data_IF_345299388765
#
_entry.id   IF_345299388765
#
_cell.length_a   1.000
_cell.length_b   1.000
_cell.length_c   1.000
_cell.angle_alpha   90.00
_cell.angle_beta   90.00
_cell.angle_gamma   90.00
#
_symmetry.space_group_name_H-M   'P 1'
#
loop_
_entity.id
_entity.type
_entity.pdbx_description
1 polymer ?
#
# COMPACT_ATOMS: atom_id res chain seq x y z
N UNK A 1 4.34 -14.45 37.91
CA UNK A 1 3.18 -13.57 37.69
C UNK A 1 4.12 -12.39 36.65
N UNK A 2 5.30 -12.45 36.12
CA UNK A 2 5.90 -11.70 35.35
C UNK A 2 5.70 -12.66 34.02
N UNK A 3 5.61 -13.77 34.21
CA UNK A 3 5.54 -14.09 33.19
C UNK A 3 3.95 -14.53 32.38
N UNK A 4 3.05 -14.01 33.25
CA UNK A 4 1.39 -14.47 33.12
C UNK A 4 1.60 -12.78 32.01
N UNK A 5 1.47 -11.68 32.33
CA UNK A 5 1.95 -9.96 31.92
C UNK A 5 2.21 -10.51 31.02
N UNK A 6 3.58 -11.10 30.31
CA UNK A 6 4.55 -10.93 29.24
C UNK A 6 3.60 -11.97 28.13
N UNK A 7 3.03 -12.91 28.35
CA UNK A 7 2.09 -13.91 27.92
C UNK A 7 1.26 -13.41 27.08
N UNK A 8 0.00 -12.30 28.04
CA UNK A 8 -1.15 -11.48 27.78
C UNK A 8 -1.02 -10.60 26.81
N UNK A 9 0.63 -9.85 27.10
CA UNK A 9 1.07 -8.76 26.46
C UNK A 9 1.11 -9.49 24.68
N UNK A 10 1.53 -10.50 24.86
CA UNK A 10 2.37 -11.21 23.10
C UNK A 10 0.89 -11.86 23.10
N UNK A 11 0.18 -11.90 23.47
CA UNK A 11 -1.41 -12.34 22.74
C UNK A 11 -1.99 -11.42 22.06
N UNK A 12 -1.96 -10.06 22.92
CA UNK A 12 -3.21 -8.66 22.48
C UNK A 12 -2.09 -8.28 21.13
N UNK A 13 -0.72 -8.40 21.36
CA UNK A 13 0.17 -7.96 20.34
C UNK A 13 -0.64 -8.55 19.17
N UNK A 14 -0.21 -9.66 18.98
CA UNK A 14 -1.05 -10.86 18.21
C UNK A 14 -2.50 -10.42 17.50
N UNK A 15 -3.07 -10.35 18.19
CA UNK A 15 -4.63 -9.84 18.30
C UNK A 15 -4.72 -8.61 16.99
N UNK A 16 -3.83 -7.61 17.92
CA UNK A 16 -3.56 -6.61 16.89
C UNK A 16 -3.33 -6.50 15.63
N UNK A 17 -2.22 -7.85 15.28
CA UNK A 17 -1.48 -8.17 14.17
C UNK A 17 -2.66 -8.35 13.19
N UNK A 18 -3.22 -9.40 13.72
CA UNK A 18 -4.27 -10.34 12.91
C UNK A 18 -5.22 -9.26 12.32
N UNK A 19 -5.77 -8.83 12.86
CA UNK A 19 -7.09 -7.40 12.73
C UNK A 19 -6.55 -6.30 11.54
N UNK A 20 -4.91 -5.87 12.12
CA UNK A 20 -5.01 -4.52 11.32
C UNK A 20 -3.61 -4.64 10.24
N UNK A 21 -2.90 -5.97 10.11
CA UNK A 21 -2.10 -5.98 9.31
C UNK A 21 -2.35 -7.37 8.61
N UNK A 22 -1.73 -7.59 7.40
CA UNK A 22 -2.04 -8.83 6.37
C UNK A 22 -0.12 -9.39 6.86
N UNK A 23 -1.01 -10.61 6.96
CA UNK A 23 -0.03 -11.21 7.80
C UNK A 23 1.38 -12.26 6.97
N UNK A 24 1.18 -12.12 5.61
CA UNK A 24 2.32 -12.42 4.27
C UNK A 24 3.16 -11.06 4.12
N UNK A 25 2.45 -9.61 4.06
CA UNK A 25 3.63 -8.56 3.82
C UNK A 25 3.97 -7.54 4.69
N UNK A 26 2.92 -7.74 6.02
CA UNK A 26 3.30 -6.74 6.85
C UNK A 26 2.82 -5.48 6.60
N UNK A 27 2.12 -5.56 5.36
CA UNK A 27 1.03 -3.99 5.43
C UNK A 27 0.13 -3.65 6.15
N UNK A 28 -0.16 -2.97 6.62
CA UNK A 28 -1.79 -2.68 6.69
C UNK A 28 -2.83 -3.52 5.64
N UNK A 29 -3.88 -3.91 6.11
CA UNK A 29 -4.35 -4.80 5.79
C UNK A 29 -6.06 -4.07 5.17
N UNK A 30 -6.97 -4.60 4.26
CA UNK A 30 -8.42 -4.03 3.97
C UNK A 30 -8.84 -3.35 5.37
N UNK A 31 -9.13 -3.86 6.26
CA UNK A 31 -9.42 -2.76 7.40
C UNK A 31 -8.95 -1.28 7.54
N UNK A 32 -7.54 -1.72 7.68
CA UNK A 32 -6.63 -0.47 8.34
C UNK A 32 -7.13 0.36 7.07
N UNK A 33 -6.66 -0.01 5.34
CA UNK A 33 -6.86 0.76 4.45
C UNK A 33 -8.29 1.72 4.67
N UNK A 34 -9.46 1.02 4.94
CA UNK A 34 -10.79 1.87 4.78
C UNK A 34 -10.87 2.46 6.23
N UNK A 35 -10.83 2.37 7.71
CA UNK A 35 -10.18 3.48 8.56
C UNK A 35 -9.62 4.17 8.34
N UNK A 36 -8.25 4.23 8.17
CA UNK A 36 -7.58 5.07 7.38
C UNK A 36 -7.95 6.16 6.29
N UNK A 37 -8.24 5.99 5.28
CA UNK A 37 -9.00 6.66 4.16
C UNK A 37 -10.17 7.09 4.33
N UNK A 38 -11.17 6.56 5.52
CA UNK A 38 -12.17 7.64 6.16
C UNK A 38 -11.77 8.78 7.38
N UNK A 39 -10.43 8.69 7.54
CA UNK A 39 -9.45 9.56 8.43
C UNK A 39 -8.95 10.57 7.88
N UNK A 40 -8.12 10.37 6.68
CA UNK A 40 -7.65 11.65 5.72
C UNK A 40 -8.92 11.98 4.59
N UNK A 41 -9.80 11.33 4.31
CA UNK A 41 -10.70 12.20 4.19
C UNK A 41 -11.63 12.98 4.59
N UNK A 42 -11.73 12.89 5.97
CA UNK A 42 -12.24 13.83 6.93
C UNK A 42 -11.07 14.54 7.08
N UNK A 43 -9.71 14.64 7.41
CA UNK A 43 -8.84 15.51 7.33
C UNK A 43 -8.86 16.25 6.16
N UNK A 44 -8.43 15.67 5.10
CA UNK A 44 -9.26 16.87 4.00
C UNK A 44 -9.81 17.74 3.32
N UNK A 45 -10.93 17.11 4.41
CA UNK A 45 -12.69 18.17 4.35
C UNK A 45 -12.19 19.18 4.99
N UNK A 46 -11.43 18.89 6.30
CA UNK A 46 -11.26 20.59 7.34
C UNK A 46 -10.29 21.22 7.15
N UNK A 47 -9.38 20.86 6.21
CA UNK A 47 -8.33 21.64 5.60
C UNK A 47 -8.63 21.78 4.39
N UNK A 48 -9.69 21.82 3.98
CA UNK A 48 -9.49 21.95 2.36
C UNK A 48 -8.56 21.42 1.36
N UNK A 49 -8.09 20.40 1.79
CA UNK A 49 -7.04 19.90 1.21
C UNK A 49 -7.30 18.80 0.08
N UNK A 50 -6.53 18.41 -0.60
CA UNK A 50 -6.75 16.92 -1.84
C UNK A 50 -6.06 15.49 -1.02
N UNK A 51 -6.14 14.87 -1.70
CA UNK A 51 -5.43 13.44 -0.91
C UNK A 51 -5.62 12.94 -2.46
N UNK A 52 -4.74 11.65 -2.45
CA UNK A 52 -5.00 10.44 -3.94
C UNK A 52 -4.90 8.91 -3.32
N UNK A 53 -6.04 8.07 -3.76
CA UNK A 53 -5.65 6.92 -3.77
C UNK A 53 -4.99 6.29 -4.94
N UNK A 54 -4.09 5.21 -4.91
CA UNK A 54 -3.90 4.77 -6.00
C UNK A 54 -4.00 2.81 -5.51
N UNK A 55 -4.92 2.47 -6.33
CA UNK A 55 -5.34 1.34 -6.67
C UNK A 55 -4.42 0.06 -7.77
N UNK A 56 -3.65 -0.67 -7.33
CA UNK A 56 -2.32 -1.32 -7.77
C UNK A 56 -3.08 -3.06 -8.11
N UNK A 57 -2.98 -3.70 -8.81
CA UNK A 57 -3.07 -4.97 -9.16
C UNK A 57 -1.98 -5.22 -10.33
N UNK A 58 -1.12 -6.36 -9.57
CA UNK A 58 -0.38 -7.19 -9.90
C UNK A 58 -0.92 -7.87 -11.78
N UNK A 59 -0.53 -7.34 -12.64
CA UNK A 59 -1.25 -8.41 -14.50
C UNK A 59 -0.18 -9.59 -14.18
N UNK A 60 -1.26 -10.84 -14.53
CA UNK A 60 -0.98 -11.94 -14.43
C UNK A 60 -0.42 -12.76 -13.05
N UNK A 61 -0.32 -12.33 -12.00
CA UNK A 61 0.07 -13.22 -10.76
C UNK A 61 -0.54 -14.48 -10.51
N UNK A 62 -1.96 -14.69 -10.96
CA UNK A 62 -2.31 -15.80 -10.85
C UNK A 62 -1.63 -17.06 -11.98
N UNK A 63 -1.30 -16.81 -13.02
CA UNK A 63 -0.42 -17.49 -14.32
C UNK A 63 0.83 -17.97 -13.71
N UNK A 64 1.37 -17.34 -12.62
CA UNK A 64 2.70 -17.08 -12.27
C UNK A 64 2.68 -18.42 -10.41
N UNK A 65 1.22 -18.51 -10.27
CA UNK A 65 0.78 -19.35 -8.61
C UNK A 65 1.08 -20.52 -9.38
N UNK A 66 -0.01 -20.68 -10.85
CA UNK A 66 -0.08 -21.68 -11.52
C UNK A 66 1.30 -22.58 -12.19
N UNK A 67 1.83 -21.70 -12.65
CA UNK A 67 3.18 -21.71 -13.06
C UNK A 67 4.63 -22.62 -12.42
N UNK A 68 4.90 -21.78 -11.36
CA UNK A 68 5.89 -21.58 -10.27
C UNK A 68 4.95 -22.44 -8.81
N UNK A 69 4.05 -22.29 -8.61
CA UNK A 69 3.06 -22.86 -7.11
C UNK A 69 3.53 -21.58 -6.38
N UNK A 70 2.47 -21.42 -5.11
CA UNK A 70 2.03 -20.61 -4.42
C UNK A 70 3.15 -20.31 -3.46
N UNK A 71 4.08 -20.86 -3.18
CA UNK A 71 5.30 -20.22 -2.49
C UNK A 71 6.10 -19.03 -3.26
N UNK A 72 6.15 -19.42 -4.67
CA UNK A 72 6.87 -18.59 -5.30
C UNK A 72 5.85 -16.86 -5.33
N UNK A 73 4.27 -17.29 -5.68
CA UNK A 73 3.65 -16.12 -5.63
C UNK A 73 3.73 -15.45 -4.34
N UNK A 74 4.03 -15.86 -3.17
CA UNK A 74 4.17 -15.18 -2.01
C UNK A 74 5.35 -14.73 -2.00
N UNK A 75 6.13 -15.17 -2.23
CA UNK A 75 7.87 -14.57 -2.06
C UNK A 75 7.54 -12.97 -3.28
N UNK A 76 6.99 -13.10 -4.14
CA UNK A 76 6.74 -12.37 -5.32
C UNK A 76 6.26 -10.99 -4.58
N UNK A 77 4.42 -11.34 -3.34
CA UNK A 77 3.65 -10.78 -2.99
C UNK A 77 4.89 -9.74 -1.84
N UNK A 78 5.62 -10.61 -1.21
CA UNK A 78 6.72 -9.87 0.04
C UNK A 78 7.83 -9.09 -0.79
N UNK A 79 8.28 -9.37 -1.79
CA UNK A 79 9.36 -8.25 -2.82
C UNK A 79 8.51 -7.45 -3.14
N UNK A 80 7.26 -7.12 -3.61
CA UNK A 80 6.07 -6.26 -4.26
C UNK A 80 5.74 -5.57 -3.29
N UNK A 81 5.90 -5.69 -1.53
CA UNK A 81 5.73 -4.80 -0.52
C UNK A 81 6.56 -3.96 -0.39
N UNK A 82 7.96 -4.88 -0.23
CA UNK A 82 9.46 -3.89 -0.11
C UNK A 82 9.41 -3.15 -1.51
N UNK A 83 9.07 -3.17 -2.28
CA UNK A 83 9.35 -2.63 -3.73
C UNK A 83 8.21 -1.19 -3.26
N UNK A 84 7.28 -1.00 -3.34
CA UNK A 84 6.27 -0.31 -2.90
C UNK A 84 6.90 0.62 -1.65
N UNK A 85 7.20 0.37 -0.44
CA UNK A 85 7.86 1.09 0.31
C UNK A 85 9.16 1.85 0.07
N UNK A 86 9.78 0.84 -0.79
CA UNK A 86 10.92 1.82 -1.20
C UNK A 86 10.95 2.97 -2.43
N UNK A 87 9.35 2.88 -3.20
CA UNK A 87 8.74 3.62 -4.39
C UNK A 87 8.45 4.93 -3.45
N UNK A 88 8.01 4.34 -2.62
CA UNK A 88 7.22 5.51 -1.46
C UNK A 88 8.22 6.45 -0.59
N UNK A 89 9.35 6.28 0.40
CA UNK A 89 10.09 6.75 1.14
C UNK A 89 10.98 7.79 0.23
N UNK A 90 11.11 7.73 -1.18
CA UNK A 90 11.94 8.99 -1.89
C UNK A 90 10.84 9.95 -2.27
N UNK A 91 9.43 10.00 -1.86
CA UNK A 91 8.59 11.03 -2.05
C UNK A 91 8.89 12.17 -1.72
N UNK A 92 10.14 13.17 -1.55
CA UNK A 92 10.60 14.58 -1.76
C UNK A 92 9.52 15.65 -2.11
N UNK A 93 8.49 14.72 -3.26
CA UNK A 93 7.81 15.51 -3.94
C UNK A 93 6.27 16.28 -2.78
N UNK A 94 6.06 14.86 -1.85
CA UNK A 94 5.08 15.43 -1.20
C UNK A 94 4.95 16.52 -0.10
N UNK A 95 6.36 16.53 0.64
CA UNK A 95 6.66 17.50 1.74
C UNK A 95 7.36 18.75 1.34
N UNK A 96 7.10 18.81 0.39
CA UNK A 96 8.06 19.93 -0.26
C UNK A 96 7.16 21.85 0.77
N UNK A 97 5.91 21.56 1.50
CA UNK A 97 5.54 22.86 1.55
C UNK A 97 4.40 22.53 3.42
N UNK A 98 4.40 21.46 3.98
CA UNK A 98 4.11 21.29 4.93
C UNK A 98 4.81 20.76 6.00
N UNK A 99 4.88 21.25 7.50
CA UNK A 99 5.51 20.88 8.73
C UNK A 99 4.34 19.98 9.02
N UNK A 100 3.93 19.32 8.25
CA UNK A 100 3.10 17.66 8.74
C UNK A 100 3.60 16.87 8.12
N UNK A 101 4.49 16.24 8.59
CA UNK A 101 4.80 15.02 8.35
C UNK A 101 3.81 13.22 7.99
N UNK A 102 2.90 13.62 6.61
CA UNK A 102 1.99 12.93 6.28
C UNK A 102 2.19 11.34 5.57
N UNK A 103 2.65 10.50 5.85
CA UNK A 103 3.68 9.62 5.26
C UNK A 103 2.27 9.06 3.97
N UNK A 104 3.37 8.16 3.16
CA UNK A 104 2.06 7.79 2.09
C UNK A 104 1.85 6.51 2.46
N UNK A 105 0.70 6.21 2.86
CA UNK A 105 0.13 5.00 3.65
C UNK A 105 -0.29 3.58 2.85
N UNK A 106 0.67 2.64 2.51
CA UNK A 106 0.49 1.39 1.62
C UNK A 106 -0.27 0.51 2.21
N UNK A 107 -1.12 -0.27 1.27
CA UNK A 107 -1.51 -1.71 2.14
C UNK A 107 -2.11 -2.63 1.01
N UNK A 108 -1.95 -3.99 1.62
CA UNK A 108 -2.43 -4.87 0.73
C UNK A 108 -3.84 -5.41 1.31
N UNK A 109 -4.91 -5.14 0.29
CA UNK A 109 -6.21 -5.31 0.12
C UNK A 109 -6.56 -6.92 0.49
N UNK A 110 -5.73 -8.38 -0.42
CA UNK A 110 -5.91 -9.29 -0.31
C UNK A 110 -4.80 -9.50 -2.15
N UNK A 111 -5.12 -10.90 -2.35
CA UNK A 111 -4.79 -11.45 -3.26
C UNK A 111 -3.09 -10.90 -3.96
N UNK A 112 -3.76 -10.65 -5.13
CA UNK A 112 -2.76 -9.32 -5.71
C UNK A 112 -2.40 -8.09 -6.00
N UNK A 113 -3.66 -7.79 -4.98
CA UNK A 113 -4.55 -6.03 -4.91
C UNK A 113 -3.65 -5.68 -3.58
N UNK A 114 -2.98 -4.21 -4.15
CA UNK A 114 -2.24 -3.16 -3.56
C UNK A 114 -2.97 -1.91 -3.50
N UNK A 115 -2.80 -0.74 -2.44
CA UNK A 115 -2.80 0.39 -2.17
C UNK A 115 -2.12 1.32 -1.53
N UNK A 116 -2.40 2.40 -2.49
CA UNK A 116 -1.67 4.16 -1.44
C UNK A 116 -2.22 4.80 -1.26
N UNK A 117 -2.39 5.34 -0.08
CA UNK A 117 -3.05 6.36 0.76
C UNK A 117 -2.12 7.79 0.63
N UNK A 118 -2.52 8.92 -0.46
CA UNK A 118 -1.32 9.79 -0.59
C UNK A 118 -1.59 11.27 0.31
N UNK A 119 -1.77 11.59 1.53
CA UNK A 119 -2.34 12.87 1.83
C UNK A 119 -2.17 14.02 1.36
N UNK A 120 -2.34 15.04 1.91
CA UNK A 120 -2.25 16.74 1.37
C UNK A 120 -1.72 16.50 0.06
N UNK A 121 -1.98 16.17 -0.50
CA UNK A 121 -1.64 16.42 -2.48
C UNK A 121 -1.19 17.24 -2.60
N UNK A 122 -0.45 18.15 -2.98
CA UNK A 122 -0.28 19.35 -3.63
C UNK A 122 -0.76 19.84 -4.82
N UNK A 123 -0.60 18.50 -5.61
CA UNK A 123 -1.07 18.86 -6.90
C UNK A 123 -1.48 17.50 -7.45
N UNK A 124 -2.15 17.05 -9.28
CA UNK A 124 -2.45 15.80 -9.19
C UNK A 124 -1.80 15.22 -9.82
N UNK A 125 -0.67 15.84 -10.62
CA UNK A 125 0.45 15.38 -11.44
C UNK A 125 1.50 14.55 -10.07
N UNK A 126 1.45 14.82 -8.80
CA UNK A 126 2.13 14.67 -8.02
C UNK A 126 1.94 12.94 -7.35
N UNK A 127 0.68 12.78 -7.79
CA UNK A 127 -0.04 11.16 -7.33
C UNK A 127 0.39 10.12 -9.05
N UNK A 128 0.17 11.09 -10.18
CA UNK A 128 1.09 10.77 -11.21
C UNK A 128 2.19 10.09 -11.52
N UNK A 129 3.08 11.22 -10.80
CA UNK A 129 4.55 10.80 -10.37
C UNK A 129 4.50 9.71 -9.81
N UNK A 130 4.34 9.18 -8.51
CA UNK A 130 4.34 8.36 -7.61
C UNK A 130 3.76 7.06 -8.52
N UNK A 131 2.79 7.11 -9.49
CA UNK A 131 2.24 6.12 -9.98
C UNK A 131 3.36 5.28 -10.82
N UNK A 132 3.62 6.25 -11.69
CA UNK A 132 4.52 6.33 -12.51
C UNK A 132 5.80 5.25 -12.01
N UNK A 133 6.35 5.95 -11.22
CA UNK A 133 7.32 5.46 -10.54
C UNK A 133 7.35 4.34 -9.89
N UNK A 134 6.41 3.72 -9.23
CA UNK A 134 6.13 2.13 -8.68
C UNK A 134 5.78 1.20 -9.96
N UNK A 135 5.01 1.97 -11.49
CA UNK A 135 5.66 1.03 -12.63
C UNK A 135 6.76 0.53 -12.94
N UNK A 136 7.02 1.93 -12.83
CA UNK A 136 8.97 1.42 -13.61
C UNK A 136 9.75 0.19 -12.59
N UNK A 137 9.49 0.67 -11.08
CA UNK A 137 9.90 -0.34 -10.22
C UNK A 137 9.35 -1.52 -9.94
N UNK A 138 8.25 -2.23 -10.81
CA UNK A 138 7.93 -3.08 -10.94
C UNK A 138 8.38 -4.03 -11.79
N UNK A 139 8.50 -3.28 -12.72
CA UNK A 139 9.17 -3.91 -14.07
C UNK A 139 10.41 -4.67 -14.07
N UNK A 140 10.86 -4.24 -12.45
CA UNK A 140 12.42 -4.42 -12.51
C UNK A 140 12.28 -6.31 -12.10
N UNK A 141 13.30 -7.39 -12.98
CA UNK A 141 13.06 -8.62 -12.20
C UNK A 141 12.97 -9.17 -11.31
N UNK A 142 12.19 -10.01 -10.66
CA UNK A 142 12.50 -10.71 -9.07
C UNK A 142 13.19 -12.06 -9.59
N UNK A 143 14.41 -12.04 -9.02
CA UNK A 143 15.37 -13.10 -8.96
C UNK A 143 14.53 -14.00 -8.05
N UNK A 144 14.11 -15.41 -8.51
CA UNK A 144 13.54 -16.61 -8.30
C UNK A 144 14.95 -17.46 -8.46
N UNK A 145 15.37 -18.05 -7.24
CA UNK A 145 16.91 -19.01 -7.71
C UNK A 145 17.15 -18.76 -8.98
N UNK A 146 16.57 -19.43 -9.60
CA UNK A 146 17.76 -19.24 -10.98
C UNK A 146 16.77 -18.68 -12.53
N UNK A 147 15.65 -17.98 -11.76
CA UNK A 147 14.97 -17.76 -12.64
C UNK A 147 14.20 -16.22 -12.60
N UNK A 148 14.50 -15.15 -14.05
CA UNK A 148 13.95 -14.02 -13.61
C UNK A 148 12.41 -14.21 -13.80
N UNK A 149 11.44 -13.40 -13.23
CA UNK A 149 10.03 -13.40 -13.10
C UNK A 149 9.77 -11.64 -13.30
N UNK A 150 9.36 -10.99 -14.59
CA UNK A 150 8.84 -9.90 -14.64
C UNK A 150 7.40 -9.76 -14.77
N UNK A 151 7.10 -8.76 -13.37
CA UNK A 151 5.48 -8.24 -13.27
C UNK A 151 5.37 -7.26 -13.89
N UNK A 152 4.32 -6.75 -14.41
CA UNK A 152 3.64 -5.76 -14.56
C UNK A 152 2.74 -5.00 -13.62
N UNK A 153 1.98 -3.96 -13.38
CA UNK A 153 1.41 -3.31 -12.50
C UNK A 153 0.36 -2.58 -13.16
N UNK A 154 -0.75 -2.58 -13.29
CA UNK A 154 -2.14 -2.10 -13.56
C UNK A 154 -2.43 -0.82 -12.29
N UNK A 155 -2.45 0.68 -12.46
CA UNK A 155 -2.39 1.02 -11.61
C UNK A 155 -4.08 1.93 -11.92
N UNK A 156 -4.81 2.16 -11.07
CA UNK A 156 -6.24 3.01 -11.21
C UNK A 156 -5.52 4.33 -10.06
N UNK A 157 -5.93 5.43 -10.35
CA UNK A 157 -5.72 6.85 -9.37
C UNK A 157 -7.32 7.55 -9.26
N UNK A 158 -7.65 7.57 -7.97
CA UNK A 158 -8.48 8.47 -7.62
C UNK A 158 -8.18 9.84 -6.75
N UNK A 159 -8.58 11.01 -6.89
CA UNK A 159 -8.33 12.21 -6.27
C UNK A 159 -9.69 12.69 -5.87
N UNK A 160 -9.17 12.92 -4.18
CA UNK A 160 -10.56 13.30 -3.20
C UNK A 160 -10.28 15.14 -3.36
N UNK A 161 -11.26 15.81 -4.03
CA UNK A 161 -12.35 15.69 -3.73
C UNK A 161 -13.11 15.65 -5.34
N UNK A 162 -12.18 15.27 -6.13
CA UNK A 162 -12.65 15.74 -7.80
C UNK A 162 -13.28 14.46 -8.01
N UNK A 163 -12.68 12.86 -8.14
CA UNK A 163 -13.52 12.24 -8.42
C UNK A 163 -14.42 11.24 -7.35
N UNK A 164 -14.26 11.80 -6.23
CA UNK A 164 -15.30 11.25 -5.17
C UNK A 164 -15.30 12.08 -3.51
N UNK A 165 -16.33 12.26 -3.26
CA UNK A 165 -16.40 13.14 -1.76
C UNK A 165 -16.13 12.21 -0.60
N UNK A 166 -16.52 10.84 -0.42
CA UNK A 166 -16.57 9.94 0.51
C UNK A 166 -15.44 8.45 0.33
N UNK A 167 -15.03 7.85 1.00
CA UNK A 167 -14.47 6.34 0.83
C UNK A 167 -14.97 5.18 0.21
N UNK A 168 -16.68 5.46 -0.50
CA UNK A 168 -17.31 4.38 -1.00
C UNK A 168 -17.61 5.05 -2.62
N UNK A 169 -16.56 6.18 -3.26
CA UNK A 169 -16.83 6.95 -4.39
C UNK A 169 -15.62 7.07 -4.77
N UNK A 170 -14.20 6.80 -3.85
CA UNK A 170 -12.89 6.97 -4.17
C UNK A 170 -12.75 4.88 -4.45
#
# INVERSE_FOLDING_TARGET
>A
LIRDITERKDAERRIIQLAYFDSLTGLPNRQSFQERLKQEIERARHTQGKLAVLFLDLDGFKGINDALGHNAGDLILQWTADRLKDSTRFSDFVSRNSADESEIELSRLGGDEFTAIIPNLARAEDALLLAQRIHASMRRPFHLDTRDVVLTTSIGIALYPDDGENSEDL
#
